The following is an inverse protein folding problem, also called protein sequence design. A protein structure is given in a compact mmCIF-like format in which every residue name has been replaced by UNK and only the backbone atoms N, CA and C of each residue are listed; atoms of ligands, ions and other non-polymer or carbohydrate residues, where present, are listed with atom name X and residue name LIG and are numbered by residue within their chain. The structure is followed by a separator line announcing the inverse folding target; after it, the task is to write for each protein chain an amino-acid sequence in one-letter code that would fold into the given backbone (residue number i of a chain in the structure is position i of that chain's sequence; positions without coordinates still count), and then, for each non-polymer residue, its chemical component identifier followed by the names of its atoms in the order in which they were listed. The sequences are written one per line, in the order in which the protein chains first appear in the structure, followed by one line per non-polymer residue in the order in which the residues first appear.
data_IF_364308730212
#
_entry.id   IF_364308730212
#
_cell.length_a   1.000
_cell.length_b   1.000
_cell.length_c   1.000
_cell.angle_alpha   90.00
_cell.angle_beta   90.00
_cell.angle_gamma   90.00
#
_symmetry.space_group_name_H-M   'P 1'
#
loop_
_entity.id
_entity.type
_entity.pdbx_description
1 polymer ?
#
# COMPACT_ATOMS: atom_id res chain seq x y z
N UNK A 1 22.38 -73.71 -33.00
CA UNK A 1 21.51 -73.56 -32.66
C UNK A 1 21.29 -71.81 -32.02
N UNK A 2 20.25 -71.76 -33.26
CA UNK A 2 19.69 -69.96 -33.06
C UNK A 2 19.47 -69.59 -31.51
N UNK A 3 20.04 -68.70 -31.19
CA UNK A 3 19.80 -67.81 -29.58
C UNK A 3 19.09 -66.54 -30.83
N UNK A 4 18.17 -65.93 -30.47
CA UNK A 4 17.04 -64.95 -30.54
C UNK A 4 17.94 -64.24 -29.36
N UNK A 5 17.25 -62.15 -29.93
CA UNK A 5 17.25 -61.10 -29.13
C UNK A 5 17.64 -60.74 -27.91
N UNK A 6 17.68 -60.44 -27.29
CA UNK A 6 17.16 -59.03 -26.18
C UNK A 6 17.47 -57.91 -26.37
N UNK A 7 16.78 -56.80 -27.31
CA UNK A 7 17.27 -55.58 -27.48
C UNK A 7 16.81 -55.14 -26.36
N UNK A 8 17.09 -54.41 -25.36
CA UNK A 8 17.16 -53.61 -24.11
C UNK A 8 16.63 -52.23 -24.36
N UNK A 9 15.37 -52.08 -24.90
CA UNK A 9 14.80 -50.90 -24.84
C UNK A 9 15.09 -50.23 -23.84
N UNK A 10 15.94 -49.04 -23.76
CA UNK A 10 15.81 -48.16 -22.18
C UNK A 10 14.37 -46.76 -22.98
N UNK A 11 13.98 -46.66 -22.20
CA UNK A 11 12.92 -46.06 -22.32
C UNK A 11 13.41 -45.09 -20.86
N UNK A 12 14.20 -44.28 -21.82
CA UNK A 12 13.99 -43.06 -20.55
C UNK A 12 12.85 -42.31 -20.33
N UNK A 13 12.29 -42.07 -19.37
CA UNK A 13 11.07 -40.81 -19.19
C UNK A 13 11.93 -39.77 -18.85
N UNK A 14 11.29 -38.82 -19.61
CA UNK A 14 11.73 -37.71 -19.32
C UNK A 14 10.85 -36.98 -18.57
N UNK A 15 10.51 -36.54 -17.45
CA UNK A 15 10.38 -36.23 -16.09
C UNK A 15 10.40 -34.70 -16.53
N UNK A 16 9.00 -34.43 -17.43
CA UNK A 16 8.44 -32.99 -17.90
C UNK A 16 8.23 -32.66 -15.89
N UNK A 17 9.09 -31.81 -15.71
CA UNK A 17 9.51 -31.07 -14.06
C UNK A 17 8.06 -30.14 -14.62
N UNK A 18 6.52 -30.23 -14.19
CA UNK A 18 5.60 -29.12 -14.10
C UNK A 18 6.25 -28.20 -13.14
N UNK A 19 6.75 -26.78 -13.89
CA UNK A 19 7.21 -25.35 -12.86
C UNK A 19 5.76 -25.23 -11.83
N UNK A 20 6.22 -25.89 -10.76
CA UNK A 20 5.72 -24.99 -9.83
C UNK A 20 5.52 -23.60 -10.11
N UNK A 21 4.38 -23.13 -10.41
CA UNK A 21 4.99 -21.75 -10.03
C UNK A 21 4.61 -21.63 -8.49
N UNK A 22 6.39 -21.24 -7.76
CA UNK A 22 6.34 -20.88 -6.47
C UNK A 22 5.71 -19.52 -6.13
N UNK A 23 4.77 -19.67 -4.99
CA UNK A 23 3.80 -18.44 -4.70
C UNK A 23 4.74 -17.72 -4.29
N UNK A 24 4.85 -16.57 -5.31
CA UNK A 24 5.86 -15.47 -4.90
C UNK A 24 5.41 -14.31 -3.24
N UNK A 25 5.80 -14.45 -2.36
CA UNK A 25 5.06 -13.13 -1.60
C UNK A 25 6.26 -12.57 -0.76
N UNK A 26 5.75 -11.28 -0.60
CA UNK A 26 6.38 -10.46 0.71
C UNK A 26 5.57 -9.49 0.98
N UNK A 27 5.46 -9.32 2.64
CA UNK A 27 4.52 -8.36 3.29
C UNK A 27 5.99 -7.81 4.10
N UNK A 28 5.86 -6.08 4.44
CA UNK A 28 6.53 -5.29 5.11
C UNK A 28 5.84 -4.96 6.55
N UNK A 29 6.40 -5.11 7.75
CA UNK A 29 5.77 -4.70 9.03
C UNK A 29 5.68 -3.63 9.00
N UNK A 30 4.74 -3.08 8.29
CA UNK A 30 3.99 -1.25 8.22
C UNK A 30 2.81 -1.92 9.57
N UNK A 31 3.17 -0.83 10.40
CA UNK A 31 2.10 -0.87 11.84
C UNK A 31 0.87 -0.64 11.51
N UNK A 32 -0.27 -1.33 11.59
CA UNK A 32 -1.18 -0.63 11.83
C UNK A 32 -2.00 -0.01 12.09
N UNK A 33 -2.24 1.54 11.49
CA UNK A 33 -3.25 2.42 12.35
C UNK A 33 -4.25 3.28 11.82
N UNK A 34 -5.52 2.78 13.04
CA UNK A 34 -6.39 3.20 12.60
C UNK A 34 -6.77 4.98 12.35
N UNK A 35 -7.50 5.56 11.69
CA UNK A 35 -7.76 7.19 11.66
C UNK A 35 -8.83 7.38 12.70
N UNK A 36 -8.17 8.45 13.18
CA UNK A 36 -8.71 8.87 14.89
C UNK A 36 -10.11 10.14 14.60
N UNK A 37 -10.17 10.63 12.99
CA UNK A 37 -11.81 11.03 12.72
C UNK A 37 -11.52 10.81 11.27
N UNK A 38 -12.89 11.57 10.69
CA UNK A 38 -13.53 10.66 9.71
C UNK A 38 -12.63 11.43 8.66
N UNK A 39 -12.19 12.42 8.69
CA UNK A 39 -11.20 12.80 7.15
C UNK A 39 -10.00 12.61 7.11
N UNK A 40 -9.68 11.88 8.27
CA UNK A 40 -7.69 11.28 8.43
C UNK A 40 -7.43 10.34 8.11
N UNK A 41 -7.83 9.79 6.79
CA UNK A 41 -7.19 8.91 5.96
C UNK A 41 -5.78 9.07 5.67
N UNK A 42 -5.75 9.94 5.04
CA UNK A 42 -4.12 10.68 4.86
C UNK A 42 -3.75 10.73 6.02
N UNK A 43 -3.84 11.50 7.17
CA UNK A 43 -3.15 11.35 8.21
C UNK A 43 -2.62 9.82 8.88
N UNK A 44 -3.96 8.99 9.23
CA UNK A 44 -3.30 7.78 9.41
C UNK A 44 -2.56 6.88 8.73
N UNK A 45 -2.65 6.79 7.15
CA UNK A 45 -1.67 6.33 6.27
C UNK A 45 -0.36 7.02 6.40
N UNK A 46 -0.06 8.34 6.87
CA UNK A 46 0.78 9.01 7.12
C UNK A 46 1.58 8.68 8.37
N UNK A 47 1.17 8.66 8.99
CA UNK A 47 1.52 7.77 10.59
C UNK A 47 1.91 6.56 10.59
N UNK A 48 1.10 5.35 9.78
CA UNK A 48 1.90 4.51 9.16
C UNK A 48 3.26 4.32 8.19
N UNK A 49 3.25 4.83 7.82
CA UNK A 49 4.32 5.06 6.65
C UNK A 49 5.75 5.35 7.73
N UNK A 50 5.42 6.53 8.64
CA UNK A 50 6.58 7.26 9.17
C UNK A 50 7.05 6.54 10.24
N UNK A 51 6.11 5.89 11.05
CA UNK A 51 6.02 4.68 11.81
C UNK A 51 7.50 3.13 11.77
N UNK A 52 7.16 2.80 10.60
CA UNK A 52 7.60 2.53 9.46
C UNK A 52 9.07 2.79 9.40
N UNK A 53 9.52 3.77 9.17
CA UNK A 53 10.66 4.72 9.11
C UNK A 53 11.01 5.29 10.25
N UNK A 54 10.79 4.46 11.50
CA UNK A 54 11.10 5.10 12.77
C UNK A 54 10.63 6.17 13.10
N UNK A 55 10.07 7.15 12.74
CA UNK A 55 9.51 8.31 12.97
C UNK A 55 7.58 8.15 13.43
N UNK A 56 7.63 8.70 14.89
CA UNK A 56 6.29 8.61 15.67
C UNK A 56 5.42 9.54 15.86
N UNK A 57 4.97 10.77 15.26
CA UNK A 57 4.36 11.76 15.40
C UNK A 57 2.70 11.15 15.40
N UNK A 58 1.86 11.92 16.24
CA UNK A 58 0.36 11.85 16.37
C UNK A 58 -0.31 11.92 14.84
N UNK A 59 -1.50 11.24 14.53
CA UNK A 59 -2.19 11.96 13.81
C UNK A 59 -2.45 13.60 14.05
N UNK A 60 -2.63 14.30 15.31
CA UNK A 60 -2.72 15.59 15.38
C UNK A 60 -2.16 16.30 15.14
N UNK A 61 -0.54 15.52 15.31
CA UNK A 61 0.60 16.28 15.05
C UNK A 61 0.90 16.91 13.44
N UNK A 62 0.49 15.64 12.68
CA UNK A 62 0.16 15.88 11.55
C UNK A 62 -0.69 16.43 11.12
N UNK A 63 -1.83 16.66 11.71
CA UNK A 63 -3.02 17.33 11.26
C UNK A 63 -2.87 19.18 11.18
N UNK A 64 -2.40 19.00 12.69
CA UNK A 64 -1.57 20.68 13.17
C UNK A 64 -1.02 21.12 12.38
N UNK A 65 -0.01 20.07 11.73
CA UNK A 65 1.58 20.64 11.25
C UNK A 65 0.84 21.15 9.57
N UNK A 66 -0.11 20.15 8.69
CA UNK A 66 -0.41 20.32 7.83
C UNK A 66 -1.35 21.35 7.17
N UNK A 67 -2.08 21.64 7.95
CA UNK A 67 -2.18 22.78 8.32
C UNK A 67 -2.69 24.38 9.07
N UNK A 68 -1.66 24.29 9.90
CA UNK A 68 -0.88 25.44 10.23
C UNK A 68 -2.01 25.42 11.91
N UNK A 69 -2.57 24.14 12.52
CA UNK A 69 -3.07 24.44 13.33
C UNK A 69 -2.54 23.97 14.81
N UNK A 70 -3.20 24.24 15.97
CA UNK A 70 -2.89 23.86 17.00
C UNK A 70 -3.80 23.28 17.97
N UNK A 71 -4.58 22.90 17.31
CA UNK A 71 -6.16 22.61 18.40
C UNK A 71 -6.35 21.01 18.03
N UNK A 72 -5.93 20.87 17.00
CA UNK A 72 -6.39 19.03 16.22
C UNK A 72 -7.18 18.05 17.08
N UNK A 73 -6.18 18.41 18.32
CA UNK A 73 -6.87 17.36 19.82
C UNK A 73 -6.52 17.79 20.90
N UNK A 74 -7.07 19.47 20.73
CA UNK A 74 -7.76 20.15 22.20
C UNK A 74 -8.59 20.15 22.78
N UNK A 75 -8.43 20.19 23.68
CA UNK A 75 -9.61 20.35 24.68
C UNK A 75 -11.06 19.96 24.65
N UNK A 76 -10.96 18.35 25.11
CA UNK A 76 -12.34 17.97 25.61
C UNK A 76 -13.64 17.81 24.48
N UNK A 77 -13.48 18.53 23.69
CA UNK A 77 -14.58 17.98 22.57
C UNK A 77 -14.32 18.43 21.21
N UNK A 78 -14.06 17.27 20.32
CA UNK A 78 -13.48 17.77 18.52
C UNK A 78 -14.31 18.15 18.15
N UNK A 79 -14.39 18.95 17.57
CA UNK A 79 -15.39 19.90 16.52
C UNK A 79 -14.95 19.31 15.07
N UNK A 80 -15.83 18.51 15.07
CA UNK A 80 -15.93 17.65 13.56
C UNK A 80 -16.43 18.58 12.09
N UNK A 81 -16.93 19.66 12.36
CA UNK A 81 -16.86 20.63 11.29
C UNK A 81 -15.58 21.64 11.32
N UNK A 82 -14.44 21.38 12.00
CA UNK A 82 -13.51 22.04 12.30
C UNK A 82 -12.69 22.20 11.20
N UNK A 83 -11.56 23.11 10.53
CA UNK A 83 -10.50 22.72 9.97
C UNK A 83 -9.52 21.74 10.59
N UNK A 84 -9.65 21.25 11.38
CA UNK A 84 -8.98 20.24 11.36
C UNK A 84 -9.70 19.09 11.52
N UNK A 85 -11.14 18.67 10.60
CA UNK A 85 -11.58 17.44 10.13
C UNK A 85 -11.76 17.74 8.71
N UNK A 86 -10.57 17.73 7.86
CA UNK A 86 -11.14 18.26 6.28
C UNK A 86 -10.08 17.09 5.51
N UNK A 87 -10.86 16.54 4.15
CA UNK A 87 -9.59 15.72 3.29
C UNK A 87 -8.96 16.83 3.02
N UNK A 88 -7.27 15.54 2.42
CA UNK A 88 -6.37 15.98 1.95
C UNK A 88 -6.01 15.66 0.84
N UNK A 89 -5.31 16.64 0.52
CA UNK A 89 -4.74 15.97 -1.31
C UNK A 89 -3.03 14.78 -1.06
N UNK A 90 -3.14 14.51 -1.68
CA UNK A 90 -1.65 13.20 -2.19
C UNK A 90 -0.55 14.39 -1.96
N UNK A 91 -0.82 15.14 -3.11
CA UNK A 91 0.66 15.73 -3.60
C UNK A 91 -0.13 17.32 -4.07
N UNK A 92 0.89 18.08 -4.59
CA UNK A 92 0.00 19.20 -5.29
C UNK A 92 0.05 20.74 -4.70
N UNK A 93 -0.50 20.14 -3.10
CA UNK A 93 -1.15 21.63 -2.58
C UNK A 93 -0.08 21.44 -1.41
N UNK A 94 -0.14 22.45 -0.52
CA UNK A 94 0.63 22.64 1.11
C UNK A 94 0.20 21.91 1.97
N UNK A 95 0.82 20.86 2.94
CA UNK A 95 0.22 20.29 3.79
C UNK A 95 -0.15 18.84 3.32
N UNK A 96 -0.38 18.72 2.18
CA UNK A 96 -0.49 17.31 1.33
C UNK A 96 0.46 15.76 1.76
N UNK A 97 0.38 14.75 1.53
CA UNK A 97 0.64 13.29 2.09
C UNK A 97 2.35 13.37 1.56
N UNK A 98 2.45 13.99 0.40
CA UNK A 98 3.97 14.39 -0.12
C UNK A 98 4.71 15.25 0.90
N UNK A 99 4.08 16.37 1.36
CA UNK A 99 4.90 17.33 2.07
C UNK A 99 4.76 16.36 3.39
N UNK A 100 3.76 15.44 4.04
CA UNK A 100 3.66 15.04 5.78
C UNK A 100 5.16 14.59 5.49
N UNK A 101 4.89 13.39 4.78
CA UNK A 101 6.14 12.37 4.47
C UNK A 101 7.87 12.87 4.70
N UNK A 102 8.13 13.85 3.55
CA UNK A 102 8.80 14.90 3.48
C UNK A 102 9.53 15.38 4.85
N UNK A 103 8.38 16.07 5.73
CA UNK A 103 8.73 16.91 6.75
C UNK A 103 9.56 15.79 8.07
N UNK A 104 8.76 14.90 7.93
CA UNK A 104 9.35 13.93 8.97
C UNK A 104 10.81 13.15 8.08
N UNK A 105 11.34 13.07 7.31
CA UNK A 105 12.50 13.06 6.45
C UNK A 105 12.16 11.70 5.51
N UNK A 106 11.23 11.40 5.48
CA UNK A 106 10.92 10.61 4.38
C UNK A 106 10.89 10.96 2.82
N UNK A 107 12.33 10.93 2.29
CA UNK A 107 11.98 11.74 0.80
C UNK A 107 11.10 10.83 0.01
N UNK A 108 9.73 11.40 -1.30
CA UNK A 108 8.73 10.62 -2.08
C UNK A 108 8.87 11.21 -2.92
N UNK A 109 8.15 10.27 -4.10
CA UNK A 109 7.83 11.10 -5.02
C UNK A 109 6.07 10.24 -5.32
N UNK A 110 5.15 11.30 -6.19
CA UNK A 110 3.95 11.07 -6.32
C UNK A 110 3.31 11.35 -7.71
N UNK A 111 2.40 10.69 -8.70
CA UNK A 111 1.94 10.68 -9.66
C UNK A 111 0.67 10.13 -9.70
N UNK A 112 -0.19 10.50 -10.69
CA UNK A 112 -1.27 10.54 -11.01
C UNK A 112 -1.75 8.92 -11.92
N UNK A 113 -1.12 8.16 -11.73
CA UNK A 113 -1.57 6.85 -11.97
C UNK A 113 -1.37 5.42 -10.82
N UNK A 114 -2.33 4.37 -10.98
CA UNK A 114 -1.64 3.18 -10.73
C UNK A 114 -0.41 2.93 -10.62
N UNK A 115 0.24 2.03 -9.63
CA UNK A 115 1.69 1.97 -9.87
C UNK A 115 1.51 0.17 -10.45
N UNK A 116 2.24 -0.05 -11.97
CA UNK A 116 2.28 -1.03 -12.50
C UNK A 116 2.35 -2.07 -11.45
N UNK A 117 2.25 -3.60 -11.51
CA UNK A 117 2.55 -4.85 -11.05
C UNK A 117 3.93 -5.20 -10.27
N UNK A 118 4.35 -4.44 -11.48
CA UNK A 118 6.39 -4.92 -11.87
C UNK A 118 6.61 -3.70 -10.53
N UNK A 119 6.25 -2.70 -10.69
CA UNK A 119 6.08 -1.82 -9.77
C UNK A 119 6.25 -2.15 -8.19
N UNK A 120 4.88 -2.24 -7.99
CA UNK A 120 4.66 -2.84 -6.87
C UNK A 120 5.27 -3.63 -6.08
N UNK A 121 5.61 -4.64 -6.55
CA UNK A 121 7.13 -6.27 -6.38
C UNK A 121 8.48 -5.03 -6.41
N UNK A 122 8.69 -4.44 -7.11
CA UNK A 122 9.99 -4.21 -6.79
C UNK A 122 10.37 -2.78 -5.33
N UNK A 123 9.66 -2.26 -5.22
CA UNK A 123 8.97 -1.23 -4.08
C UNK A 123 9.37 -2.06 -2.98
N UNK A 124 8.10 -2.84 -3.03
CA UNK A 124 8.10 -3.97 -1.69
C UNK A 124 9.47 -4.60 -1.32
N UNK A 125 10.24 -4.83 -2.74
CA UNK A 125 11.21 -5.80 -2.60
C UNK A 125 12.69 -5.01 -2.24
N UNK A 126 12.48 -3.78 -2.16
CA UNK A 126 13.34 -2.89 -1.80
C UNK A 126 13.15 -2.03 -0.53
N UNK A 127 12.35 -2.74 0.71
CA UNK A 127 11.53 -2.58 1.70
C UNK A 127 11.11 -1.07 1.85
N UNK A 128 10.08 -0.28 0.30
CA UNK A 128 9.30 0.48 0.22
C UNK A 128 8.07 -0.10 0.13
N UNK A 129 6.88 0.58 1.49
CA UNK A 129 5.87 0.50 1.60
C UNK A 129 5.10 1.70 0.43
N UNK A 130 3.99 1.95 0.22
CA UNK A 130 3.99 3.12 -0.52
C UNK A 130 2.31 3.22 -0.21
N UNK A 131 1.81 4.77 -1.13
CA UNK A 131 0.89 5.16 -0.64
C UNK A 131 -0.12 5.15 -1.52
N UNK A 132 -1.48 4.54 -1.90
CA UNK A 132 -2.60 4.71 -2.86
C UNK A 132 -3.56 5.34 -2.69
N UNK A 133 -4.02 6.00 -3.43
CA UNK A 133 -5.08 6.89 -3.21
C UNK A 133 -6.41 5.93 -4.28
N UNK A 134 -7.37 6.05 -3.90
CA UNK A 134 -8.67 5.82 -4.61
C UNK A 134 -9.27 7.12 -4.71
N UNK A 135 -10.03 7.03 -5.73
CA UNK A 135 -10.54 8.14 -6.69
C UNK A 135 -12.35 7.30 -6.45
N UNK A 136 -12.93 7.41 -5.44
CA UNK A 136 -14.67 7.01 -5.15
C UNK A 136 -15.71 7.45 -6.32
N UNK A 137 -16.17 6.74 -7.17
CA UNK A 137 -17.12 7.01 -8.18
C UNK A 137 -18.38 8.21 -7.73
N UNK A 138 -18.49 8.20 -6.65
CA UNK A 138 -19.26 8.88 -5.76
C UNK A 138 -18.89 10.11 -5.61
N UNK A 139 -17.51 10.36 -5.72
CA UNK A 139 -16.60 11.49 -5.43
C UNK A 139 -15.64 11.30 -4.24
N UNK A 140 -14.53 12.24 -3.94
CA UNK A 140 -14.21 11.84 -2.92
C UNK A 140 -12.85 11.35 -3.25
N UNK A 141 -12.49 10.94 -1.78
CA UNK A 141 -11.10 9.89 -2.58
C UNK A 141 -10.62 9.00 -0.85
N UNK A 142 -9.67 8.39 -0.92
CA UNK A 142 -9.19 7.16 0.41
C UNK A 142 -7.36 7.42 -0.02
N UNK A 143 -7.09 7.65 1.39
CA UNK A 143 -5.50 7.41 1.30
C UNK A 143 -5.30 5.96 2.02
N UNK A 144 -4.55 5.16 1.19
CA UNK A 144 -4.37 3.79 2.31
C UNK A 144 -2.49 3.50 1.97
N UNK A 145 -1.91 2.39 2.65
CA UNK A 145 -0.62 2.08 2.43
C UNK A 145 -0.42 0.77 1.92
N UNK A 146 -0.03 0.37 0.58
CA UNK A 146 0.46 -1.09 -0.05
C UNK A 146 1.41 -1.58 0.99
N UNK A 147 1.81 -2.65 1.27
CA UNK A 147 2.59 -3.23 2.39
C UNK A 147 3.00 -4.31 2.12
N UNK A 148 2.74 -5.36 1.06
CA UNK A 148 3.18 -6.39 0.37
C UNK A 148 2.53 -7.04 -0.99
N UNK A 149 2.91 -7.86 -1.09
CA UNK A 149 2.26 -8.53 -2.22
C UNK A 149 2.71 -10.48 -2.37
N UNK A 150 1.37 -10.95 -3.19
CA UNK A 150 1.84 -12.39 -3.47
C UNK A 150 1.42 -12.74 -4.32
N UNK A 151 2.12 -13.55 -5.39
CA UNK A 151 1.67 -14.61 -6.35
C UNK A 151 1.18 -16.16 -5.63
N UNK A 152 -0.27 -16.07 -5.93
CA UNK A 152 -0.87 -17.34 -5.87
C UNK A 152 -1.81 -18.07 -6.97
N UNK A 153 -1.55 -19.51 -7.20
CA UNK A 153 -1.97 -19.99 -8.51
C UNK A 153 -2.37 -18.96 -9.53
N UNK A 154 -0.91 -18.18 -9.76
CA UNK A 154 -1.25 -17.35 -11.07
C UNK A 154 -1.79 -16.00 -10.89
N UNK A 155 -2.48 -15.56 -9.73
CA UNK A 155 -3.38 -14.71 -9.31
C UNK A 155 -2.77 -13.41 -8.53
N UNK A 156 -2.11 -12.56 -9.00
CA UNK A 156 -1.22 -11.32 -8.15
C UNK A 156 -2.50 -10.73 -7.08
N UNK A 157 -1.68 -10.76 -5.80
CA UNK A 157 -2.30 -10.26 -4.40
C UNK A 157 -1.96 -8.68 -4.25
N UNK A 158 -2.20 -7.87 -3.66
CA UNK A 158 -1.67 -6.98 -2.98
C UNK A 158 -2.29 -7.18 -1.21
N UNK A 159 -1.46 -6.48 -0.57
CA UNK A 159 -1.58 -6.48 0.53
C UNK A 159 -1.96 -4.51 0.83
N UNK A 160 -2.77 -4.51 2.03
CA UNK A 160 -3.20 -2.75 1.82
C UNK A 160 -3.39 -2.72 3.29
N UNK A 161 -2.84 -1.61 4.03
CA UNK A 161 -3.37 -1.08 5.27
C UNK A 161 -3.97 0.02 5.28
N UNK A 162 -5.50 -0.29 5.49
CA UNK A 162 -6.53 0.41 5.12
C UNK A 162 -6.95 1.07 6.96
N UNK A 163 -6.59 2.47 6.67
CA UNK A 163 -6.58 3.03 8.05
C UNK A 163 -8.21 3.11 8.18
N UNK A 164 -8.89 2.85 7.91
CA UNK A 164 -10.57 3.34 7.94
C UNK A 164 -10.66 2.51 9.04
N UNK A 165 -11.75 2.94 10.44
CA UNK A 165 -12.59 2.34 11.33
C UNK A 165 -12.86 0.63 11.01
N UNK A 166 -12.28 -0.20 11.40
CA UNK A 166 -12.72 -1.79 11.41
C UNK A 166 -12.00 -2.08 9.98
N UNK A 167 -11.06 -1.76 9.64
CA UNK A 167 -10.59 -2.61 7.84
C UNK A 167 -9.42 -3.10 8.54
N UNK A 168 -8.57 -2.57 8.68
CA UNK A 168 -7.24 -2.36 9.41
C UNK A 168 -6.04 -3.43 7.83
N UNK A 169 -5.43 -4.40 8.55
CA UNK A 169 -4.52 -5.26 7.33
C UNK A 169 -5.74 -5.98 6.19
N UNK A 170 -5.60 -5.64 5.51
CA UNK A 170 -6.67 -6.01 3.93
C UNK A 170 -5.85 -6.55 3.01
N UNK A 171 -6.47 -7.38 1.92
CA UNK A 171 -5.81 -8.07 0.77
C UNK A 171 -6.59 -8.25 -0.42
N UNK A 172 -6.30 -7.83 -1.76
CA UNK A 172 -7.55 -7.77 -2.84
C UNK A 172 -6.37 -8.48 -3.75
N UNK A 173 -7.30 -8.85 -5.32
CA UNK A 173 -6.29 -8.68 -6.55
C UNK A 173 -6.01 -7.63 -7.10
N UNK A 174 -4.84 -7.34 -7.89
CA UNK A 174 -4.44 -6.41 -8.20
C UNK A 174 -5.13 -5.56 -8.93
N UNK A 175 -5.78 -6.56 -9.97
CA UNK A 175 -6.71 -5.73 -10.60
C UNK A 175 -7.97 -5.46 -10.34
N UNK A 176 -8.78 -6.08 -9.28
CA UNK A 176 -9.61 -5.08 -8.02
C UNK A 176 -8.82 -3.91 -7.74
N UNK A 177 -7.51 -4.36 -7.29
CA UNK A 177 -7.39 -3.09 -6.53
C UNK A 177 -6.88 -1.61 -7.54
N UNK A 178 -6.30 -1.89 -8.64
CA UNK A 178 -6.61 -1.10 -9.76
C UNK A 178 -7.72 -0.12 -9.92
N UNK A 179 -9.06 -1.31 -10.28
CA UNK A 179 -10.28 -0.75 -10.35
C UNK A 179 -11.38 -1.72 -10.12
N UNK A 180 -12.51 -0.96 -9.37
CA UNK A 180 -13.43 -2.18 -9.21
C UNK A 180 -14.86 -1.11 -9.56
N UNK A 181 -15.74 -1.61 -9.14
CA UNK A 181 -17.39 -1.07 -9.43
C UNK A 181 -17.22 0.35 -8.24
N UNK A 182 -16.89 0.43 -7.59
CA UNK A 182 -16.78 2.07 -7.01
C UNK A 182 -15.49 2.88 -6.26
N UNK A 183 -14.59 2.17 -7.14
CA UNK A 183 -13.41 3.12 -6.97
C UNK A 183 -12.41 2.94 -8.52
N UNK A 184 -11.16 3.94 -8.26
CA UNK A 184 -10.27 3.71 -9.07
C UNK A 184 -8.76 3.60 -7.92
N UNK A 185 -8.10 3.20 -8.82
CA UNK A 185 -6.43 3.85 -8.07
C UNK A 185 -5.59 4.80 -8.72
N UNK A 186 -6.01 5.74 -8.46
CA UNK A 186 -6.02 7.41 -9.38
C UNK A 186 -4.51 8.22 -9.17
N UNK A 187 -3.64 7.75 -7.87
CA UNK A 187 -2.64 8.34 -7.64
C UNK A 187 -1.52 7.31 -6.72
N UNK A 188 -0.37 6.98 -6.57
CA UNK A 188 0.64 6.83 -6.16
C UNK A 188 1.74 7.25 -5.22
N UNK A 189 1.72 7.33 -4.25
CA UNK A 189 3.14 7.74 -4.10
C UNK A 189 4.03 6.98 -3.07
N UNK A 190 5.31 7.27 -4.14
CA UNK A 190 6.51 5.76 -3.94
C UNK A 190 7.21 6.89 -3.01
N UNK A 191 8.15 5.70 -1.63
CA UNK A 191 9.19 6.62 -1.44
C UNK A 191 10.61 6.05 -1.94
N UNK A 192 11.76 6.91 -2.01
CA UNK A 192 12.79 7.27 -2.30
C UNK A 192 13.77 6.52 -1.29
N UNK A 193 13.38 6.19 -0.40
CA UNK A 193 14.34 5.48 0.37
C UNK A 193 13.67 4.19 1.13
N UNK A 194 14.24 3.09 1.71
CA UNK A 194 14.75 2.04 2.07
C UNK A 194 14.18 2.00 3.36
N UNK A 195 13.28 1.28 4.04
CA UNK A 195 12.86 1.08 5.49
C UNK A 195 14.09 -0.13 6.12
#
# INVERSE_FOLDING_TARGET
MKKNLLKLILVLGAMLGIPSAYAQYRALNVPLVTQEHSQWCWAGSSKALLSFYNQNPSQCQIVNWAYGLNYACGNTNFNWNSNANQPNSMYGSGGSVQNILAHWGVPNTAYNYASSWNTVVNDINANRPFVIRYGWTNGGGHIMVGTGYEVYNGTNYIYIMNPWPGEGKTYRTYGSAVSDYDHQWTHTQRMNISG
#
